data_IF_912206063373
#
_entry.id   IF_912206063373
#
_cell.length_a   1.000
_cell.length_b   1.000
_cell.length_c   1.000
_cell.angle_alpha   90.00
_cell.angle_beta   90.00
_cell.angle_gamma   90.00
#
_symmetry.space_group_name_H-M   'P 1'
#
loop_
_entity.id
_entity.type
_entity.pdbx_description
1 polymer ?
#
# COMPACT_ATOMS: atom_id res chain seq x y z
N UNK A 1 -10.17 26.17 -14.95
CA UNK A 1 -8.81 26.33 -14.31
C UNK A 1 -8.37 25.13 -13.35
N UNK A 2 -7.74 24.26 -13.36
CA UNK A 2 -7.71 23.24 -12.15
C UNK A 2 -6.42 23.76 -11.33
N UNK A 3 -7.01 24.10 -9.80
CA UNK A 3 -5.83 24.53 -8.89
C UNK A 3 -4.84 23.23 -8.73
N UNK A 4 -3.91 23.57 -8.35
CA UNK A 4 -2.22 22.72 -8.17
C UNK A 4 -3.05 21.85 -7.13
N UNK A 5 -2.48 20.46 -7.14
CA UNK A 5 -2.83 19.47 -6.11
C UNK A 5 -1.74 20.46 -5.05
N UNK A 6 -2.42 20.43 -3.29
CA UNK A 6 -1.28 20.51 -2.54
C UNK A 6 -0.01 19.45 -2.72
N UNK A 7 1.25 20.21 -2.67
CA UNK A 7 2.47 19.48 -2.70
C UNK A 7 2.31 18.47 -1.51
N UNK A 8 3.07 17.34 -2.12
CA UNK A 8 2.43 15.95 -1.33
C UNK A 8 4.08 15.78 -0.18
N UNK A 9 3.44 15.61 1.04
CA UNK A 9 4.21 15.77 2.05
C UNK A 9 5.29 14.66 2.23
N UNK A 10 6.62 15.33 2.14
CA UNK A 10 7.73 14.43 1.74
C UNK A 10 7.48 12.56 2.85
N UNK A 11 7.53 11.63 1.91
CA UNK A 11 7.41 10.36 2.54
C UNK A 11 8.01 9.93 3.86
N UNK A 12 7.21 9.72 5.01
CA UNK A 12 8.33 9.25 6.41
C UNK A 12 7.24 7.69 6.84
N UNK A 13 8.37 7.34 7.10
CA UNK A 13 7.68 5.71 7.40
C UNK A 13 7.37 5.36 9.82
N UNK A 14 6.16 5.56 9.43
CA UNK A 14 5.61 6.00 10.83
C UNK A 14 4.69 4.47 11.08
N UNK A 15 4.67 3.81 12.01
CA UNK A 15 3.60 3.11 12.44
C UNK A 15 2.44 3.64 13.30
N UNK A 16 1.10 3.80 12.90
CA UNK A 16 0.11 4.26 13.65
C UNK A 16 -0.55 3.25 14.34
N UNK A 17 -1.14 2.99 15.52
CA UNK A 17 -2.42 2.64 15.58
C UNK A 17 -4.03 3.72 15.84
N UNK A 18 -4.94 2.78 15.26
CA UNK A 18 -6.38 2.55 14.41
C UNK A 18 -6.87 2.38 15.68
N UNK A 19 -8.22 3.61 15.61
CA UNK A 19 -9.41 2.75 16.62
C UNK A 19 -9.98 2.05 16.40
N UNK A 20 -10.24 0.75 16.64
CA UNK A 20 -11.37 -0.18 16.11
C UNK A 20 -12.58 -0.49 16.29
N UNK A 21 -13.26 -0.68 15.42
CA UNK A 21 -14.68 -0.83 15.45
C UNK A 21 -15.05 -2.11 16.22
N UNK A 22 -15.99 -2.11 16.62
CA UNK A 22 -16.27 -3.92 17.47
C UNK A 22 -17.08 -4.34 16.19
N UNK A 23 -16.98 -3.96 15.02
CA UNK A 23 -16.90 -5.13 13.94
C UNK A 23 -15.88 -6.10 12.94
N UNK A 24 -14.87 -5.31 13.55
CA UNK A 24 -13.57 -5.54 13.40
C UNK A 24 -13.36 -6.88 14.63
N UNK A 25 -12.93 -8.42 13.22
CA UNK A 25 -12.80 -9.22 13.95
C UNK A 25 -11.70 -9.52 14.84
N UNK A 26 -12.20 -10.41 16.07
CA UNK A 26 -10.89 -9.76 17.31
C UNK A 26 -9.56 -10.47 16.82
N UNK A 27 -8.93 -11.18 15.80
CA UNK A 27 -7.78 -11.95 15.51
C UNK A 27 -7.32 -10.57 14.84
N UNK A 28 -7.83 -9.64 14.00
CA UNK A 28 -7.13 -8.55 13.43
C UNK A 28 -7.34 -7.64 14.25
N UNK A 29 -8.07 -7.44 14.61
CA UNK A 29 -8.14 -6.61 15.93
C UNK A 29 -6.61 -6.53 16.97
N UNK A 30 -6.17 -7.64 17.45
CA UNK A 30 -5.27 -8.16 18.20
C UNK A 30 -3.89 -7.47 17.09
N UNK A 31 -3.80 -7.98 15.84
CA UNK A 31 -2.84 -7.90 15.08
C UNK A 31 -2.51 -5.99 15.30
N UNK A 32 -3.88 -5.72 14.82
CA UNK A 32 -3.82 -4.26 14.27
C UNK A 32 -3.13 -3.87 15.51
N UNK A 33 -3.40 -3.67 16.46
CA UNK A 33 -3.15 -3.04 18.09
C UNK A 33 -1.39 -3.35 18.22
N UNK A 34 -1.41 -4.72 17.61
CA UNK A 34 0.29 -5.18 17.95
C UNK A 34 1.41 -4.46 16.68
N UNK A 35 0.91 -4.70 15.44
CA UNK A 35 1.82 -4.03 14.46
C UNK A 35 1.95 -2.99 14.52
N UNK A 36 0.52 -2.44 14.03
CA UNK A 36 0.01 -1.12 13.35
C UNK A 36 0.14 -0.61 11.98
N UNK A 37 -0.21 0.30 11.30
CA UNK A 37 -0.28 0.45 10.08
C UNK A 37 0.85 1.30 9.77
N UNK A 38 1.58 1.52 7.95
CA UNK A 38 2.21 2.84 8.51
C UNK A 38 1.16 4.34 7.65
N UNK A 39 1.61 5.11 7.99
CA UNK A 39 0.58 6.43 8.68
C UNK A 39 0.59 6.98 6.58
N UNK A 40 1.20 6.12 5.91
CA UNK A 40 1.08 6.99 4.32
C UNK A 40 2.36 6.17 3.75
N UNK A 41 2.16 5.91 2.06
CA UNK A 41 3.16 5.60 1.61
C UNK A 41 3.81 6.61 0.66
N UNK A 42 4.32 6.56 -0.52
CA UNK A 42 4.37 7.63 -1.86
C UNK A 42 3.03 8.02 -2.36
N UNK A 43 2.82 9.00 -2.28
CA UNK A 43 1.65 9.79 -3.18
C UNK A 43 0.33 9.95 -2.86
N UNK A 44 -0.33 8.98 -3.33
CA UNK A 44 -1.65 9.02 -2.93
C UNK A 44 -2.11 7.24 -3.29
N UNK A 45 -1.12 6.46 -3.37
CA UNK A 45 -1.00 5.24 -3.09
C UNK A 45 -1.58 4.38 -1.99
N UNK A 46 -1.39 4.81 -1.06
CA UNK A 46 -2.06 4.45 0.57
C UNK A 46 -2.03 5.59 1.35
N UNK A 47 -3.17 5.75 1.93
CA UNK A 47 -3.96 6.69 2.78
C UNK A 47 -4.20 5.66 4.04
N UNK A 48 -4.23 5.71 5.02
CA UNK A 48 -4.95 4.95 6.18
C UNK A 48 -6.28 5.68 6.39
N UNK A 49 -7.29 4.87 6.70
CA UNK A 49 -8.82 5.12 7.33
C UNK A 49 -8.45 5.61 8.70
N UNK A 50 -9.14 6.29 8.95
CA UNK A 50 -9.01 6.63 10.46
C UNK A 50 -9.76 5.67 11.15
N UNK A 51 -10.87 4.74 10.55
CA UNK A 51 -11.71 4.14 10.84
C UNK A 51 -11.80 2.82 10.18
N UNK A 52 -10.76 1.56 10.62
CA UNK A 52 -10.84 0.43 9.65
C UNK A 52 -12.81 0.14 9.41
N UNK A 53 -12.68 -0.57 8.42
CA UNK A 53 -14.03 -0.75 7.63
C UNK A 53 -14.24 -2.90 6.92
N UNK A 54 -15.08 -3.04 8.30
CA UNK A 54 -15.43 -4.59 7.90
C UNK A 54 -16.11 -4.59 6.66
N UNK A 55 -15.83 -5.68 5.49
CA UNK A 55 -17.13 -6.02 4.43
C UNK A 55 -17.05 -7.69 4.56
N UNK A 56 -18.00 -7.98 5.04
CA UNK A 56 -18.61 -9.70 5.22
C UNK A 56 -18.51 -9.98 3.91
N UNK A 57 -18.79 -9.31 2.80
CA UNK A 57 -19.22 -9.69 1.50
C UNK A 57 -17.95 -10.41 0.59
N UNK A 58 -16.98 -10.51 0.85
CA UNK A 58 -15.45 -10.79 -0.16
C UNK A 58 -14.88 -11.69 0.72
N UNK A 59 -14.15 -12.29 -0.11
CA UNK A 59 -13.81 -13.16 0.29
C UNK A 59 -14.80 -14.64 1.44
N UNK A 60 -13.79 -15.59 1.54
CA UNK A 60 -14.91 -16.74 2.43
C UNK A 60 -14.88 -16.35 4.16
N UNK A 61 -14.57 -15.05 4.66
CA UNK A 61 -14.85 -14.77 6.13
C UNK A 61 -15.08 -13.42 6.14
N UNK A 62 -15.27 -12.37 4.48
CA UNK A 62 -14.87 -10.60 4.77
C UNK A 62 -13.73 -10.54 4.50
N UNK A 63 -13.34 -8.80 4.57
CA UNK A 63 -11.78 -8.36 4.52
C UNK A 63 -11.83 -7.21 5.51
N UNK A 64 -10.85 -6.46 5.98
CA UNK A 64 -11.13 -5.69 6.73
C UNK A 64 -9.97 -4.53 6.36
N UNK A 65 -10.89 -3.51 5.64
CA UNK A 65 -10.39 -2.22 4.55
C UNK A 65 -9.33 -1.41 6.09
N UNK A 66 -8.12 -0.59 5.53
CA UNK A 66 -7.51 0.01 6.51
C UNK A 66 -6.98 1.09 6.08
N UNK A 67 -6.89 1.16 4.58
CA UNK A 67 -6.42 2.46 3.54
C UNK A 67 -7.37 2.42 2.83
N UNK A 68 -6.86 3.64 2.11
CA UNK A 68 -7.65 4.08 0.44
C UNK A 68 -6.41 3.68 -0.35
N UNK A 69 -6.53 3.49 -1.63
CA UNK A 69 -5.67 3.42 -2.37
C UNK A 69 -5.97 3.79 -4.13
N UNK A 70 -5.13 4.95 -4.60
CA UNK A 70 -5.66 5.37 -5.23
C UNK A 70 -7.33 6.18 -5.18
N UNK A 71 -7.98 6.61 -6.40
CA UNK A 71 -8.98 7.13 -6.33
C UNK A 71 -10.26 6.26 -5.80
N UNK A 72 -10.19 4.78 -5.86
CA UNK A 72 -11.06 4.11 -5.76
C UNK A 72 -11.14 2.64 -5.40
N UNK A 73 -9.50 2.40 -4.51
CA UNK A 73 -9.15 1.39 -4.11
C UNK A 73 -9.30 1.01 -2.80
N UNK A 74 -8.95 -0.28 -2.20
CA UNK A 74 -8.35 0.27 -0.64
C UNK A 74 -7.91 -1.28 -0.70
N UNK A 75 -7.00 -1.40 1.05
CA UNK A 75 -5.84 -2.03 1.34
C UNK A 75 -7.00 -2.48 2.41
N UNK A 76 -6.55 -3.79 2.37
CA UNK A 76 -7.27 -4.10 3.02
C UNK A 76 -6.89 -5.85 3.85
N UNK A 77 -7.25 -6.10 5.11
CA UNK A 77 -6.63 -7.60 5.56
C UNK A 77 -7.84 -8.97 5.33
N UNK A 78 -7.41 -9.93 4.42
CA UNK A 78 -8.36 -10.66 4.52
C UNK A 78 -8.44 -11.76 5.81
N UNK A 79 -9.60 -11.71 6.62
CA UNK A 79 -10.13 -12.22 7.61
C UNK A 79 -9.83 -14.02 7.94
N UNK A 80 -9.78 -14.50 7.07
CA UNK A 80 -9.43 -16.21 6.54
C UNK A 80 -7.96 -16.36 6.49
N UNK A 81 -7.09 -15.90 5.82
CA UNK A 81 -5.95 -15.53 5.59
C UNK A 81 -4.52 -15.01 6.55
N UNK A 82 -5.11 -13.48 7.10
CA UNK A 82 -4.54 -12.43 7.35
C UNK A 82 -3.58 -11.79 6.31
N UNK A 83 -3.86 -12.24 4.78
CA UNK A 83 -3.17 -11.55 4.18
C UNK A 83 -3.29 -9.98 3.70
N UNK A 84 -2.84 -9.56 3.09
CA UNK A 84 -2.63 -7.67 2.78
C UNK A 84 -3.47 -8.06 1.27
N UNK A 85 -4.45 -7.78 1.19
CA UNK A 85 -5.08 -7.43 -0.18
C UNK A 85 -5.38 -5.95 -0.19
N UNK A 86 -5.77 -6.23 -2.09
CA UNK A 86 -5.98 -4.64 -2.72
C UNK A 86 -7.53 -5.12 -3.05
N UNK A 87 -8.57 -4.41 -2.91
CA UNK A 87 -9.87 -4.32 -3.25
C UNK A 87 -9.97 -2.76 -4.33
N UNK A 88 -9.54 -3.21 -6.11
CA UNK A 88 -9.34 -2.49 -7.06
C UNK A 88 -10.09 -1.39 -6.97
N UNK A 89 -11.78 -1.66 -6.78
CA UNK A 89 -12.67 -0.58 -7.07
C UNK A 89 -14.01 -0.67 -6.10
N UNK A 90 -14.46 0.24 -5.45
CA UNK A 90 -15.88 0.37 -4.30
C UNK A 90 -16.41 -0.86 -4.59
N UNK A 91 -17.03 -1.48 -5.73
CA UNK A 91 -18.10 -2.67 -5.88
C UNK A 91 -17.45 -3.89 -6.21
N UNK A 92 -16.45 -4.10 -6.18
CA UNK A 92 -15.37 -5.52 -6.62
C UNK A 92 -15.86 -6.20 -5.12
N UNK A 93 -16.27 -7.54 -5.89
CA UNK A 93 -16.36 -8.52 -5.24
C UNK A 93 -14.68 -9.44 -4.98
N UNK A 94 -13.70 -8.96 -6.02
CA UNK A 94 -12.77 -9.55 -5.76
C UNK A 94 -11.64 -8.81 -5.08
N UNK A 95 -10.78 -9.48 -4.81
CA UNK A 95 -9.30 -9.25 -4.26
C UNK A 95 -8.19 -9.56 -4.63
N UNK A 96 -6.86 -8.48 -5.13
CA UNK A 96 -5.69 -9.39 -5.54
C UNK A 96 -4.91 -8.91 -4.31
N UNK A 97 -3.90 -10.17 -4.41
CA UNK A 97 -3.00 -10.52 -3.44
C UNK A 97 -2.14 -9.44 -3.22
N UNK A 98 -1.54 -8.53 -2.20
CA UNK A 98 -0.63 -7.63 -1.40
C UNK A 98 0.66 -7.95 -0.68
N UNK A 99 0.14 -8.19 0.29
CA UNK A 99 1.46 -9.30 0.56
C UNK A 99 0.83 -10.48 1.55
N UNK A 100 1.99 -11.12 2.36
CA UNK A 100 1.28 -12.67 2.97
C UNK A 100 0.84 -12.09 4.61
N UNK A 101 1.34 -10.72 5.14
CA UNK A 101 0.83 -10.36 6.36
C UNK A 101 1.03 -9.52 6.23
N UNK A 102 0.78 -8.50 7.61
CA UNK A 102 0.73 -7.25 8.05
C UNK A 102 2.36 -6.59 8.16
N UNK A 103 3.13 -7.48 8.84
CA UNK A 103 4.29 -7.01 9.07
C UNK A 103 5.51 -6.78 7.79
N UNK A 104 5.38 -7.84 6.96
CA UNK A 104 5.79 -7.93 5.62
C UNK A 104 5.14 -6.84 5.23
N UNK A 105 4.32 -6.01 5.13
CA UNK A 105 3.33 -5.31 4.21
C UNK A 105 4.34 -3.81 4.82
N UNK A 106 3.93 -3.79 6.27
CA UNK A 106 4.91 -2.33 6.89
C UNK A 106 6.93 -2.62 6.04
N UNK A 107 6.91 -3.35 6.31
CA UNK A 107 8.33 -3.37 5.78
C UNK A 107 8.34 -3.00 4.72
N UNK A 108 7.94 -3.48 3.41
CA UNK A 108 8.02 -3.39 2.32
C UNK A 108 7.63 -2.04 2.11
N UNK A 109 6.79 -1.18 2.81
CA UNK A 109 6.43 0.23 2.71
C UNK A 109 7.77 1.54 3.34
N UNK A 110 8.14 0.27 4.36
CA UNK A 110 9.15 1.16 5.44
C UNK A 110 10.92 0.86 4.16
N UNK A 111 10.92 -0.06 3.31
CA UNK A 111 11.73 -0.21 2.23
C UNK A 111 11.69 0.72 1.19
N UNK A 112 10.88 0.88 0.85
CA UNK A 112 9.51 1.49 -0.54
C UNK A 112 10.29 3.69 -0.05
N UNK A 113 9.80 3.63 1.04
CA UNK A 113 9.98 5.14 1.68
C UNK A 113 11.56 5.34 1.98
N UNK A 114 12.31 3.82 2.37
CA UNK A 114 13.62 4.49 2.34
C UNK A 114 14.50 4.51 1.34
N UNK A 115 13.90 3.55 0.11
CA UNK A 115 14.62 4.49 -1.34
C UNK A 115 14.53 5.77 -1.74
N UNK A 116 13.56 6.46 -1.21
CA UNK A 116 13.10 7.74 -2.44
C UNK A 116 14.19 8.79 -1.74
N UNK A 117 14.62 9.38 -2.66
CA UNK A 117 13.77 9.70 -4.11
C UNK A 117 13.88 8.76 -4.71
N UNK A 118 13.30 8.80 -5.39
CA UNK A 118 13.26 7.11 -6.86
C UNK A 118 14.66 7.39 -8.14
N UNK A 119 14.76 9.19 -8.17
CA UNK A 119 14.97 9.51 -9.64
C UNK A 119 16.31 10.82 -9.00
N UNK A 120 16.96 10.76 -9.68
CA UNK A 120 18.11 11.47 -9.45
C UNK A 120 18.00 12.88 -10.46
N UNK A 121 17.74 14.21 -10.44
CA UNK A 121 17.34 15.19 -11.51
C UNK A 121 17.96 15.06 -12.66
N UNK A 122 19.02 14.40 -12.87
CA UNK A 122 19.45 14.49 -14.43
C UNK A 122 19.34 13.51 -15.15
N UNK A 123 18.34 12.15 -14.48
CA UNK A 123 18.79 10.83 -15.26
C UNK A 123 17.42 9.82 -15.68
N UNK A 124 16.93 10.73 -16.43
CA UNK A 124 15.86 10.15 -17.11
C UNK A 124 15.64 8.64 -17.55
N UNK A 125 17.42 8.17 -18.18
CA UNK A 125 17.45 6.82 -18.76
C UNK A 125 17.62 5.80 -17.10
N UNK A 126 17.21 6.04 -16.15
CA UNK A 126 17.23 5.01 -14.34
C UNK A 126 16.22 4.37 -14.39
N UNK A 127 15.02 4.76 -14.40
CA UNK A 127 13.48 4.89 -14.55
C UNK A 127 13.28 3.39 -14.51
N UNK A 128 13.28 2.44 -15.03
CA UNK A 128 13.44 0.96 -15.29
C UNK A 128 14.51 0.17 -14.22
N UNK A 129 15.41 1.13 -14.19
CA UNK A 129 16.56 0.61 -12.89
C UNK A 129 16.08 0.25 -11.57
N UNK A 130 15.05 1.68 -11.23
CA UNK A 130 14.94 2.20 -10.08
C UNK A 130 13.78 0.80 -10.20
N UNK A 131 12.41 0.65 -10.92
CA UNK A 131 11.82 0.18 -10.83
C UNK A 131 11.96 -1.50 -10.08
N UNK A 132 13.06 -1.83 -11.32
CA UNK A 132 13.86 -2.99 -10.97
C UNK A 132 14.49 -3.14 -9.94
N UNK A 133 14.54 -2.21 -9.24
CA UNK A 133 15.41 -2.35 -7.58
C UNK A 133 14.46 -2.63 -6.54
N UNK A 134 13.18 -1.19 -6.75
CA UNK A 134 12.67 -1.69 -6.15
C UNK A 134 11.85 -3.19 -5.90
N UNK A 135 11.32 -3.93 -7.38
CA UNK A 135 10.92 -4.78 -6.99
C UNK A 135 11.25 -6.06 -6.49
N UNK A 136 12.83 -5.92 -6.87
CA UNK A 136 13.73 -6.99 -5.60
C UNK A 136 13.70 -6.71 -4.33
N UNK A 137 13.57 -5.80 -3.75
CA UNK A 137 13.69 -4.98 -2.43
C UNK A 137 12.36 -5.91 -2.00
N UNK A 138 11.07 -5.21 -2.71
CA UNK A 138 10.25 -5.80 -2.08
C UNK A 138 9.96 -7.21 -1.87
N UNK A 139 10.32 -8.12 -3.29
CA UNK A 139 10.55 -9.26 -3.09
C UNK A 139 11.49 -10.04 -1.87
N UNK A 140 12.45 -9.17 -1.58
CA UNK A 140 13.28 -9.83 -0.56
C UNK A 140 12.39 -10.41 0.56
N UNK A 141 11.42 -9.22 1.00
CA UNK A 141 10.83 -8.96 2.19
C UNK A 141 9.53 -10.48 1.84
N UNK A 142 9.33 -10.39 1.07
CA UNK A 142 7.62 -11.09 0.47
C UNK A 142 8.11 -11.59 -1.17
N UNK A 143 8.43 -12.36 -0.77
CA UNK A 143 8.48 -13.11 -2.31
C UNK A 143 6.96 -13.68 -3.06
N UNK A 144 6.04 -13.20 -2.39
CA UNK A 144 4.60 -13.34 -3.00
C UNK A 144 3.57 -11.71 -3.25
N UNK A 145 4.53 -10.58 -2.76
CA UNK A 145 4.21 -9.75 -2.84
C UNK A 145 3.89 -9.12 -4.67
N UNK A 146 4.38 -9.61 -5.54
CA UNK A 146 4.25 -9.60 -6.88
C UNK A 146 3.54 -10.93 -7.71
N UNK A 147 2.52 -11.15 -6.92
CA UNK A 147 1.74 -12.36 -7.10
C UNK A 147 0.29 -12.02 -8.09
N UNK A 148 0.78 -11.86 -9.48
CA UNK A 148 0.09 -11.12 -10.59
C UNK A 148 -0.16 -10.12 -11.04
N UNK A 149 -1.08 -9.26 -11.57
CA UNK A 149 -0.86 -7.69 -11.33
C UNK A 149 -1.74 -6.94 -10.10
N UNK A 150 -1.14 -6.98 -9.15
CA UNK A 150 -1.16 -6.65 -7.76
C UNK A 150 -0.74 -5.22 -7.54
N UNK A 151 -1.01 -4.45 -6.52
CA UNK A 151 -0.52 -3.48 -6.07
C UNK A 151 1.25 -3.31 -6.36
N UNK A 152 1.67 -4.06 -5.55
CA UNK A 152 3.26 -3.37 -5.85
C UNK A 152 4.03 -3.03 -7.16
N UNK A 153 2.88 -4.38 -8.17
CA UNK A 153 3.56 -4.03 -9.76
C UNK A 153 3.20 -3.06 -10.40
N UNK A 154 1.84 -2.71 -9.97
CA UNK A 154 1.43 -1.15 -10.68
C UNK A 154 2.20 0.16 -10.07
N UNK A 155 2.23 -0.32 -8.44
CA UNK A 155 3.16 0.74 -7.77
C UNK A 155 4.75 0.96 -8.67
N UNK A 156 5.65 0.05 -9.37
CA UNK A 156 6.82 -0.13 -9.56
C UNK A 156 6.85 0.10 -10.81
N UNK A 157 5.68 -0.11 -11.95
CA UNK A 157 5.14 0.49 -12.97
C UNK A 157 4.92 1.90 -13.33
N UNK A 158 4.25 2.51 -12.39
CA UNK A 158 4.40 4.56 -11.74
C UNK A 158 5.59 4.68 -11.94
N UNK A 159 6.80 3.97 -11.28
CA UNK A 159 8.12 4.18 -10.73
C UNK A 159 8.71 4.45 -12.34
N UNK A 160 9.01 2.97 -12.84
CA UNK A 160 9.23 3.15 -14.84
C UNK A 160 8.49 3.93 -15.54
N UNK A 161 7.45 5.02 -15.25
CA UNK A 161 7.23 5.62 -16.59
C UNK A 161 7.48 7.14 -16.01
N UNK A 162 8.27 7.14 -14.54
CA UNK A 162 8.68 8.60 -14.08
C UNK A 162 7.49 9.60 -13.18
N UNK A 163 6.55 8.99 -12.57
CA UNK A 163 5.20 9.15 -12.31
C UNK A 163 5.45 10.32 -11.10
N UNK A 164 6.84 9.71 -10.09
CA UNK A 164 7.01 10.66 -9.12
C UNK A 164 8.49 11.58 -9.22
N UNK A 165 8.96 11.75 -10.72
CA UNK A 165 9.74 12.45 -11.07
C UNK A 165 10.00 13.84 -10.78
N UNK A 166 8.80 14.46 -10.75
CA UNK A 166 8.47 16.08 -9.97
C UNK A 166 8.15 16.49 -9.08
N UNK A 167 8.35 15.24 -7.82
CA UNK A 167 7.83 15.53 -6.36
C UNK A 167 8.59 17.19 -6.02
N UNK A 168 9.81 17.40 -6.28
CA UNK A 168 10.50 18.74 -5.49
C UNK A 168 10.30 19.51 -6.07
N UNK A 169 9.27 19.79 -7.29
CA UNK A 169 9.09 20.85 -8.73
C UNK A 169 8.21 21.90 -7.62
#
# INVERSE_FOLDING_TARGET
MSHPLPPLPKPEFVLIAIELPSEVPTEIAVDLRTTGIPCGLIGYEYRPLSEPAYFGGIGERGVVAIATSGPFGRIAIDVASGHIVHIPHIDSSRVNHVNIDLDSFNRCVAAVIARFPFYAEDDEEGFEEVAAELRELISGIDATAHAGDGFWETFCDDVAIGDYADWEA
#
